data_IF_056953746516
#
_entry.id   IF_056953746516
#
_cell.length_a   1.000
_cell.length_b   1.000
_cell.length_c   1.000
_cell.angle_alpha   90.00
_cell.angle_beta   90.00
_cell.angle_gamma   90.00
#
_symmetry.space_group_name_H-M   'P 1'
#
loop_
_entity.id
_entity.type
_entity.pdbx_description
1 polymer ?
#
# COMPACT_ATOMS: atom_id res chain seq x y z
N UNK A 1 48.43 -39.49 -7.43
CA UNK A 1 47.65 -38.32 -7.37
C UNK A 1 46.62 -38.25 -7.84
N UNK A 2 45.68 -38.44 -7.22
CA UNK A 2 44.16 -37.53 -7.05
C UNK A 2 43.50 -38.60 -5.82
N UNK A 3 43.50 -37.57 -4.97
CA UNK A 3 42.31 -36.93 -4.01
C UNK A 3 42.73 -36.38 -3.17
N UNK A 4 42.17 -35.23 -3.39
CA UNK A 4 42.07 -33.60 -2.54
C UNK A 4 41.01 -32.65 -2.59
N UNK A 5 39.87 -32.98 -3.66
CA UNK A 5 38.53 -32.40 -3.96
C UNK A 5 37.39 -32.29 -3.37
N UNK A 6 37.44 -33.61 -2.28
CA UNK A 6 36.01 -33.88 -2.00
C UNK A 6 35.35 -32.95 -0.58
N UNK A 7 36.32 -32.71 -0.27
CA UNK A 7 36.35 -31.86 1.52
C UNK A 7 35.73 -30.27 1.34
N UNK A 8 35.98 -29.63 0.44
CA UNK A 8 35.65 -28.05 0.00
C UNK A 8 34.55 -28.11 -0.50
N UNK A 9 34.01 -29.17 -0.81
CA UNK A 9 32.43 -28.98 -1.24
C UNK A 9 30.74 -29.50 -0.52
N UNK A 10 31.69 -30.37 0.32
CA UNK A 10 30.50 -30.78 1.56
C UNK A 10 30.33 -29.60 2.25
N UNK A 11 31.42 -28.79 2.46
CA UNK A 11 31.50 -27.63 3.29
C UNK A 11 30.71 -26.36 2.81
N UNK A 12 30.32 -26.28 1.20
CA UNK A 12 29.66 -25.28 1.01
C UNK A 12 28.15 -25.91 0.92
N UNK A 13 27.83 -27.27 0.74
CA UNK A 13 26.26 -27.65 0.54
C UNK A 13 26.17 -27.51 2.27
N UNK A 14 27.11 -28.03 3.09
CA UNK A 14 26.24 -27.68 4.60
C UNK A 14 25.90 -26.36 4.83
N UNK A 15 26.58 -24.97 4.68
CA UNK A 15 26.14 -23.80 4.73
C UNK A 15 24.78 -23.28 4.26
N UNK A 16 24.81 -23.45 2.69
CA UNK A 16 23.95 -23.39 2.12
C UNK A 16 22.37 -24.10 2.45
N UNK A 17 22.32 -25.63 2.83
CA UNK A 17 21.06 -26.00 3.39
C UNK A 17 20.68 -25.40 5.04
N UNK A 18 21.62 -24.76 5.61
CA UNK A 18 21.50 -24.67 7.07
C UNK A 18 20.68 -22.81 6.71
N UNK A 19 21.41 -22.54 5.59
CA UNK A 19 20.06 -20.93 5.21
C UNK A 19 19.12 -20.92 4.76
N UNK A 20 19.05 -22.29 4.15
CA UNK A 20 17.81 -22.46 3.47
C UNK A 20 16.91 -22.76 4.56
N UNK A 21 17.64 -23.86 5.52
CA UNK A 21 16.16 -24.24 7.03
C UNK A 21 16.16 -23.07 7.56
N UNK A 22 16.83 -22.04 7.90
CA UNK A 22 16.61 -20.97 8.95
C UNK A 22 15.71 -19.69 7.84
N UNK A 23 15.84 -19.68 6.67
CA UNK A 23 14.73 -18.80 6.18
C UNK A 23 13.34 -19.65 6.03
N UNK A 24 13.16 -20.62 6.03
CA UNK A 24 12.23 -21.49 5.72
C UNK A 24 11.30 -21.15 7.39
N UNK A 25 12.29 -21.56 8.13
CA UNK A 25 11.85 -21.93 9.42
C UNK A 25 11.52 -20.12 10.55
N UNK A 26 12.36 -19.10 9.87
CA UNK A 26 11.86 -17.79 10.46
C UNK A 26 10.18 -16.99 9.33
N UNK A 27 10.20 -17.77 8.37
CA UNK A 27 9.44 -17.21 7.42
C UNK A 27 7.91 -17.94 7.78
N UNK A 28 7.95 -19.48 8.21
CA UNK A 28 7.00 -19.91 8.93
C UNK A 28 6.07 -19.72 10.56
N UNK A 29 7.42 -19.07 11.08
CA UNK A 29 7.09 -18.44 11.99
C UNK A 29 6.28 -17.42 12.22
N UNK A 30 6.91 -16.25 11.31
CA UNK A 30 6.14 -15.03 10.57
C UNK A 30 5.23 -15.03 10.43
N UNK A 31 4.67 -16.24 9.58
CA UNK A 31 3.40 -16.42 8.72
C UNK A 31 2.35 -16.85 10.25
N UNK A 32 3.11 -18.08 11.74
CA UNK A 32 1.93 -18.50 12.40
C UNK A 32 2.06 -17.30 13.01
N UNK A 33 2.46 -16.00 13.34
CA UNK A 33 2.31 -14.84 14.33
C UNK A 33 1.00 -13.93 13.49
N UNK A 34 1.23 -14.20 12.40
CA UNK A 34 0.03 -13.45 11.15
C UNK A 34 -1.18 -14.10 11.72
N UNK A 35 -1.27 -15.28 11.27
CA UNK A 35 -2.20 -15.72 11.88
C UNK A 35 -3.14 -15.66 13.14
N UNK A 36 -1.86 -15.81 14.19
CA UNK A 36 -2.58 -15.82 15.93
C UNK A 36 -3.27 -14.35 15.77
N UNK A 37 -2.61 -12.78 15.29
CA UNK A 37 -2.85 -11.63 15.65
C UNK A 37 -4.79 -11.28 14.64
N UNK A 38 -4.48 -12.35 13.33
CA UNK A 38 -5.77 -12.37 12.50
C UNK A 38 -6.56 -12.73 13.67
N UNK A 39 -6.42 -14.49 13.88
CA UNK A 39 -7.42 -14.42 14.87
C UNK A 39 -7.66 -13.65 16.11
N UNK A 40 -6.49 -13.16 16.83
CA UNK A 40 -7.47 -12.53 17.99
C UNK A 40 -8.10 -10.82 17.71
N UNK A 41 -7.41 -10.49 16.77
CA UNK A 41 -8.25 -9.41 16.36
C UNK A 41 -9.56 -9.55 15.66
N UNK A 42 -10.12 -11.03 15.36
CA UNK A 42 -11.30 -11.80 14.97
C UNK A 42 -12.48 -11.62 15.84
N UNK A 43 -11.59 -12.66 16.92
CA UNK A 43 -12.55 -12.59 18.08
C UNK A 43 -12.69 -11.20 19.04
N UNK A 44 -11.76 -10.10 19.19
CA UNK A 44 -12.63 -8.91 19.87
C UNK A 44 -13.76 -8.37 18.72
N UNK A 45 -13.70 -8.47 17.47
CA UNK A 45 -14.66 -7.70 16.79
C UNK A 45 -15.93 -8.25 16.97
N UNK A 46 -16.13 -9.25 17.18
CA UNK A 46 -17.64 -10.05 17.25
C UNK A 46 -17.97 -9.92 18.44
N UNK A 47 -17.73 -9.08 19.36
CA UNK A 47 -18.35 -8.32 20.69
C UNK A 47 -18.63 -7.33 20.59
N UNK A 48 -18.24 -6.38 19.67
CA UNK A 48 -18.84 -5.26 20.08
C UNK A 48 -19.22 -4.32 18.92
N UNK A 49 -20.34 -4.98 18.45
CA UNK A 49 -21.13 -4.00 16.92
C UNK A 49 -22.40 -3.62 17.64
N UNK A 50 -22.57 -2.51 17.61
CA UNK A 50 -24.16 -2.01 17.21
C UNK A 50 -23.94 -1.25 15.85
N UNK A 51 -25.32 -1.21 15.25
CA UNK A 51 -24.54 -0.89 13.29
C UNK A 51 -25.04 1.15 13.22
N UNK A 52 -24.97 2.08 14.28
CA UNK A 52 -26.06 3.29 14.08
C UNK A 52 -24.79 4.34 13.74
N UNK A 53 -23.54 4.25 13.79
CA UNK A 53 -22.60 5.31 14.04
C UNK A 53 -21.44 5.02 13.03
N UNK A 54 -21.36 6.27 12.30
CA UNK A 54 -20.78 6.61 11.15
C UNK A 54 -19.48 6.47 11.72
N UNK A 55 -18.54 5.05 11.11
CA UNK A 55 -17.33 4.69 12.04
C UNK A 55 -15.87 5.86 11.46
N UNK A 56 -15.64 6.70 10.96
CA UNK A 56 -15.10 7.90 10.51
C UNK A 56 -13.87 8.05 12.06
N UNK A 57 -12.83 7.46 11.84
CA UNK A 57 -11.82 7.99 12.85
C UNK A 57 -10.89 8.91 12.81
N UNK A 58 -10.93 10.01 13.25
CA UNK A 58 -9.89 11.10 13.21
C UNK A 58 -8.47 10.03 13.49
N UNK A 59 -7.69 10.44 12.17
CA UNK A 59 -6.09 10.31 12.19
C UNK A 59 -5.17 10.71 13.26
N UNK A 60 -4.67 9.99 13.95
CA UNK A 60 -3.41 10.68 15.17
C UNK A 60 -1.99 10.69 14.07
N UNK A 61 -2.44 10.84 13.05
CA UNK A 61 -1.43 11.71 12.10
C UNK A 61 -1.87 13.04 11.87
N UNK A 62 -1.31 14.18 11.70
CA UNK A 62 -1.65 15.64 11.50
C UNK A 62 -1.88 16.11 10.33
N UNK A 63 -1.34 15.12 9.76
CA UNK A 63 -0.87 15.49 7.86
C UNK A 63 -2.45 14.55 7.17
N UNK A 64 -3.33 13.93 8.07
CA UNK A 64 -4.31 13.01 7.46
C UNK A 64 -5.96 13.67 8.19
N UNK A 65 -7.16 14.30 7.27
CA UNK A 65 -7.88 14.80 8.04
C UNK A 65 -9.07 13.71 8.81
N UNK A 66 -8.92 12.41 8.10
CA UNK A 66 -9.74 11.40 8.58
C UNK A 66 -9.38 10.41 7.94
N UNK A 67 -9.54 8.83 8.53
CA UNK A 67 -9.55 7.52 7.69
C UNK A 67 -10.65 6.63 8.07
N UNK A 68 -11.59 5.86 6.61
CA UNK A 68 -12.21 5.16 7.84
C UNK A 68 -12.26 3.77 7.90
N UNK A 69 -13.21 3.45 8.83
CA UNK A 69 -12.77 1.89 9.00
C UNK A 69 -12.80 0.94 8.77
N UNK A 70 -13.47 0.91 7.41
CA UNK A 70 -12.76 -0.15 6.04
C UNK A 70 -11.52 0.17 5.50
N UNK A 71 -10.87 1.46 5.65
CA UNK A 71 -9.60 1.38 5.01
C UNK A 71 -8.62 0.73 5.87
N UNK A 72 -7.53 -0.02 5.43
CA UNK A 72 -6.35 -0.45 6.57
C UNK A 72 -5.43 0.43 5.99
N UNK A 73 -4.25 0.37 6.74
CA UNK A 73 -2.86 1.28 6.76
C UNK A 73 -1.57 0.20 7.51
N UNK A 74 -0.63 0.22 6.50
CA UNK A 74 0.48 -0.30 7.28
C UNK A 74 1.90 0.23 6.70
N UNK A 75 2.85 0.55 8.12
CA UNK A 75 3.78 1.63 7.86
C UNK A 75 5.04 0.93 8.18
N UNK A 76 6.48 1.23 7.59
CA UNK A 76 7.29 0.64 8.15
C UNK A 76 7.76 1.74 9.18
N UNK A 77 7.79 3.07 8.99
CA UNK A 77 8.03 3.81 9.95
C UNK A 77 6.89 4.95 10.30
N UNK A 78 7.31 5.66 11.36
CA UNK A 78 6.32 6.71 12.20
C UNK A 78 6.42 8.07 12.07
N UNK A 79 7.92 8.53 12.20
CA UNK A 79 8.70 9.71 12.26
C UNK A 79 9.39 10.00 10.24
N UNK A 80 9.61 11.33 10.46
CA UNK A 80 10.21 11.54 8.97
C UNK A 80 11.73 11.51 9.33
N UNK A 81 11.97 11.56 10.73
CA UNK A 81 13.52 11.28 10.89
C UNK A 81 14.04 9.42 10.83
N UNK A 82 13.14 8.35 11.09
CA UNK A 82 13.24 7.26 10.37
C UNK A 82 13.09 6.97 8.74
N UNK A 83 12.51 8.10 7.90
CA UNK A 83 12.29 8.05 6.42
C UNK A 83 13.93 7.30 5.89
N UNK A 84 13.69 6.78 5.14
CA UNK A 84 15.16 6.35 4.32
C UNK A 84 14.72 5.19 3.04
N UNK A 85 16.08 4.82 2.15
CA UNK A 85 15.65 4.00 1.34
C UNK A 85 15.21 2.41 2.14
N UNK A 86 13.78 1.88 1.37
CA UNK A 86 13.45 0.75 2.29
C UNK A 86 12.27 0.89 3.03
N UNK A 87 12.17 2.32 3.50
CA UNK A 87 10.71 2.73 4.26
C UNK A 87 9.28 2.83 3.01
N UNK A 88 8.50 1.80 3.62
CA UNK A 88 7.23 1.41 2.97
C UNK A 88 6.20 1.62 3.54
N UNK A 89 4.86 1.71 2.67
CA UNK A 89 3.82 2.61 3.16
C UNK A 89 2.84 1.50 2.30
N UNK A 90 1.52 0.88 2.77
CA UNK A 90 0.38 -0.21 2.35
C UNK A 90 -0.42 0.32 2.59
N UNK A 91 -1.55 0.90 1.60
CA UNK A 91 -3.02 1.52 1.86
C UNK A 91 -3.73 0.26 1.23
N UNK A 92 -4.75 -0.05 1.89
CA UNK A 92 -6.14 -1.23 1.18
C UNK A 92 -7.47 -0.25 1.19
N UNK A 93 -8.13 -0.26 0.19
CA UNK A 93 -9.52 -0.09 0.07
C UNK A 93 -10.08 -1.14 -0.96
N UNK A 94 -11.31 -1.15 -0.45
CA UNK A 94 -12.35 -1.80 -1.49
C UNK A 94 -12.87 -0.34 -2.91
N UNK A 95 -12.65 -0.60 -3.94
CA UNK A 95 -13.20 0.25 -5.39
C UNK A 95 -14.64 -0.26 -5.50
N UNK A 96 -15.43 0.34 -4.98
CA UNK A 96 -16.83 0.11 -5.11
C UNK A 96 -17.36 0.82 -6.39
N UNK A 97 -18.46 0.39 -6.99
CA UNK A 97 -19.83 0.92 -7.77
C UNK A 97 -20.02 2.61 -7.83
N UNK A 98 -19.81 2.99 -6.59
CA UNK A 98 -20.45 4.65 -5.91
C UNK A 98 -19.22 5.01 -5.95
N UNK A 99 -17.72 4.18 -5.92
CA UNK A 99 -16.58 5.35 -6.11
C UNK A 99 -16.32 4.95 -7.88
N UNK A 100 -16.71 3.99 -8.66
CA UNK A 100 -15.94 4.32 -9.60
C UNK A 100 -17.78 5.84 -10.82
N UNK A 101 -18.86 5.78 -9.98
CA UNK A 101 -19.66 6.72 -10.64
C UNK A 101 -19.16 7.88 -9.78
N UNK A 102 -19.01 7.78 -8.66
CA UNK A 102 -17.84 9.73 -8.20
C UNK A 102 -16.94 10.16 -8.82
N UNK A 103 -16.03 9.02 -9.33
CA UNK A 103 -14.58 9.03 -10.13
C UNK A 103 -15.35 9.78 -11.47
N UNK A 104 -16.08 8.98 -12.39
CA UNK A 104 -16.91 9.60 -13.55
C UNK A 104 -17.17 10.92 -13.48
N UNK A 105 -18.01 11.37 -12.47
CA UNK A 105 -18.66 13.07 -11.86
C UNK A 105 -17.42 14.24 -11.83
N UNK A 106 -16.35 13.82 -10.82
CA UNK A 106 -15.72 14.64 -10.70
C UNK A 106 -14.27 14.53 -12.09
N UNK A 107 -13.85 13.60 -13.03
CA UNK A 107 -13.26 13.55 -13.97
C UNK A 107 -13.50 13.87 -15.18
N UNK A 108 -15.07 14.13 -15.28
CA UNK A 108 -15.17 13.93 -16.73
C UNK A 108 -15.44 12.65 -17.50
N UNK A 109 -14.06 11.59 -17.09
CA UNK A 109 -14.34 10.23 -17.69
C UNK A 109 -15.72 9.61 -17.53
N UNK A 110 -16.65 9.91 -18.42
CA UNK A 110 -17.88 9.14 -18.35
C UNK A 110 -18.00 8.13 -19.64
N UNK A 111 -16.79 7.08 -19.49
CA UNK A 111 -17.04 6.27 -20.83
C UNK A 111 -17.73 5.06 -20.57
N UNK A 112 -18.41 4.95 -21.22
CA UNK A 112 -19.12 3.61 -21.32
C UNK A 112 -18.75 2.15 -20.51
N UNK A 113 -17.69 2.35 -21.17
CA UNK A 113 -16.81 1.22 -20.62
C UNK A 113 -16.95 0.69 -19.11
N UNK A 114 -17.13 2.26 -17.99
CA UNK A 114 -17.02 1.49 -16.92
C UNK A 114 -18.64 1.57 -16.11
N UNK A 115 -19.07 2.24 -16.90
CA UNK A 115 -20.64 2.82 -16.39
C UNK A 115 -21.90 1.70 -17.21
N UNK A 116 -21.40 1.47 -18.33
CA UNK A 116 -22.81 0.91 -18.32
C UNK A 116 -22.36 -0.87 -18.86
N UNK A 117 -23.35 -1.85 -18.66
CA UNK A 117 -23.16 -3.21 -18.47
C UNK A 117 -23.57 -3.91 -19.93
N UNK A 118 -24.36 -3.16 -20.58
CA UNK A 118 -24.42 -3.68 -21.82
C UNK A 118 -23.63 -3.62 -23.13
N UNK A 119 -22.82 -2.38 -22.43
CA UNK A 119 -21.75 -1.90 -23.51
C UNK A 119 -20.56 -2.17 -23.09
N UNK A 120 -20.49 -2.67 -21.85
CA UNK A 120 -18.96 -3.37 -21.59
C UNK A 120 -19.31 -5.00 -22.01
N UNK A 121 -20.31 -5.72 -21.68
CA UNK A 121 -20.63 -7.03 -22.22
C UNK A 121 -19.87 -7.47 -23.45
N UNK A 122 -20.16 -6.06 -24.48
CA UNK A 122 -19.66 -6.47 -26.04
C UNK A 122 -18.14 -6.32 -26.07
N UNK A 123 -17.52 -5.90 -24.91
CA UNK A 123 -16.03 -5.66 -25.11
C UNK A 123 -15.22 -6.81 -25.04
N UNK A 124 -14.01 -6.60 -24.88
CA UNK A 124 -12.90 -7.96 -24.80
C UNK A 124 -13.16 -7.74 -23.02
N UNK A 125 -13.54 -7.54 -22.60
CA UNK A 125 -13.20 -7.52 -20.95
C UNK A 125 -14.79 -8.15 -20.61
N UNK A 126 -16.02 -8.23 -21.03
CA UNK A 126 -17.32 -8.76 -20.83
C UNK A 126 -17.88 -8.39 -19.83
N UNK A 127 -17.30 -7.11 -19.08
CA UNK A 127 -17.83 -6.85 -17.83
C UNK A 127 -17.73 -5.34 -17.78
N UNK A 128 -18.10 -4.34 -17.19
CA UNK A 128 -17.73 -3.09 -16.20
C UNK A 128 -16.21 -3.36 -15.92
N UNK A 129 -15.58 -2.52 -15.65
CA UNK A 129 -14.11 -2.27 -14.82
C UNK A 129 -13.96 -1.14 -14.37
N UNK A 130 -13.40 -0.99 -13.15
CA UNK A 130 -12.93 0.21 -12.88
C UNK A 130 -11.81 1.22 -13.76
N UNK A 131 -12.21 2.20 -13.45
CA UNK A 131 -11.56 3.17 -14.09
C UNK A 131 -9.63 3.03 -13.83
N UNK A 132 -8.84 2.86 -14.39
CA UNK A 132 -7.07 2.31 -13.98
C UNK A 132 -6.72 3.98 -13.20
N UNK A 133 -7.20 5.22 -13.68
CA UNK A 133 -6.99 6.28 -13.15
C UNK A 133 -7.56 6.33 -11.42
N UNK A 134 -8.84 5.98 -11.42
CA UNK A 134 -9.11 5.61 -10.13
C UNK A 134 -8.75 4.89 -9.37
N UNK A 135 -8.02 3.51 -9.60
CA UNK A 135 -7.25 3.03 -9.14
C UNK A 135 -6.02 3.17 -8.73
N UNK A 136 -5.37 3.97 -9.71
CA UNK A 136 -3.88 4.70 -9.01
C UNK A 136 -4.21 5.57 -8.34
N UNK A 137 -4.95 6.54 -8.35
CA UNK A 137 -5.51 6.91 -7.07
C UNK A 137 -5.37 6.75 -5.71
N UNK A 138 -5.11 5.34 -5.54
CA UNK A 138 -4.34 4.74 -4.44
C UNK A 138 -3.20 4.96 -3.84
N UNK A 139 -2.48 4.89 -4.71
CA UNK A 139 -0.92 5.49 -4.47
C UNK A 139 -1.13 6.73 -3.77
N UNK A 140 -1.70 7.49 -4.65
CA UNK A 140 -1.70 8.67 -3.66
C UNK A 140 -2.39 8.42 -2.38
N UNK A 141 -2.93 8.01 -1.97
CA UNK A 141 -3.70 7.82 -0.67
C UNK A 141 -2.62 7.45 0.18
N UNK A 142 -1.78 6.09 -0.48
CA UNK A 142 -0.51 5.35 0.34
C UNK A 142 0.43 6.66 0.53
N UNK A 143 0.88 7.58 -0.63
CA UNK A 143 1.84 8.40 -0.22
C UNK A 143 1.63 9.65 0.84
N UNK A 144 0.15 9.82 0.81
CA UNK A 144 0.06 10.59 1.78
C UNK A 144 0.14 10.07 3.47
N UNK A 145 0.17 8.68 3.58
CA UNK A 145 0.43 8.22 5.24
C UNK A 145 2.18 7.90 5.01
N UNK A 146 2.96 8.50 4.20
CA UNK A 146 4.00 8.26 4.50
C UNK A 146 4.31 9.75 5.72
N UNK A 147 5.04 9.71 7.15
CA UNK A 147 5.74 10.93 8.01
C UNK A 147 5.91 11.53 7.18
N UNK A 148 5.52 13.15 7.16
CA UNK A 148 5.47 14.45 6.91
C UNK A 148 4.86 14.58 5.96
N UNK A 149 5.15 15.98 5.42
CA UNK A 149 4.12 16.72 4.64
C UNK A 149 4.32 16.26 2.78
N UNK A 150 3.71 15.52 2.23
CA UNK A 150 4.84 14.87 1.24
C UNK A 150 3.72 15.90 -0.52
N UNK A 151 4.72 16.01 -0.98
CA UNK A 151 4.37 17.13 -2.86
C UNK A 151 4.76 15.80 -3.76
N UNK A 152 3.86 15.33 -4.04
CA UNK A 152 3.67 14.30 -5.18
C UNK A 152 4.10 15.11 -6.80
N UNK A 153 5.20 15.01 -6.83
CA UNK A 153 5.91 15.62 -8.46
C UNK A 153 6.22 15.04 -9.50
N UNK A 154 5.95 13.87 -9.57
CA UNK A 154 6.19 12.98 -10.86
C UNK A 154 5.54 11.23 -10.64
N UNK A 155 5.07 10.61 -11.58
CA UNK A 155 4.60 9.51 -11.34
C UNK A 155 4.48 9.14 -12.87
N UNK A 156 5.08 8.02 -13.16
CA UNK A 156 5.22 7.11 -14.22
C UNK A 156 4.09 5.61 -14.04
N UNK A 157 3.20 5.11 -15.01
CA UNK A 157 2.68 3.98 -14.98
C UNK A 157 2.25 3.25 -15.89
N UNK A 158 2.20 1.68 -15.51
CA UNK A 158 1.95 0.56 -16.62
C UNK A 158 0.61 0.16 -15.83
N UNK A 159 -0.40 0.25 -16.59
CA UNK A 159 -1.57 -0.52 -15.75
C UNK A 159 -1.48 -1.83 -16.99
N UNK A 160 -1.27 -2.80 -16.08
CA UNK A 160 -0.71 -4.26 -16.25
C UNK A 160 -2.35 -5.19 -16.58
N UNK A 161 -3.88 -4.99 -15.59
CA UNK A 161 -4.16 -5.98 -15.51
C UNK A 161 -5.40 -4.80 -15.43
N UNK A 162 -6.81 -5.07 -16.20
CA UNK A 162 -8.09 -4.49 -15.16
C UNK A 162 -8.54 -5.04 -14.01
N UNK A 163 -9.43 -4.20 -12.87
CA UNK A 163 -9.75 -4.04 -12.06
C UNK A 163 -11.23 -4.19 -11.99
N UNK A 164 -11.90 -5.38 -11.08
CA UNK A 164 -12.99 -5.44 -11.21
C UNK A 164 -14.09 -4.58 -9.91
N UNK A 165 -14.96 -3.75 -10.31
CA UNK A 165 -15.51 -3.30 -9.35
C UNK A 165 -16.45 -4.00 -8.13
N UNK A 166 -15.69 -3.75 -6.97
CA UNK A 166 -16.01 -4.30 -5.76
C UNK A 166 -14.80 -5.57 -5.42
N UNK A 167 -13.64 -5.11 -5.93
CA UNK A 167 -12.07 -5.68 -5.69
C UNK A 167 -11.78 -4.60 -4.34
N UNK A 168 -11.04 -5.40 -3.36
CA UNK A 168 -10.42 -4.77 -2.26
C UNK A 168 -8.56 -4.74 -3.41
N UNK A 169 -8.08 -4.12 -3.58
CA UNK A 169 -6.78 -3.45 -4.02
C UNK A 169 -5.93 -3.00 -2.78
N UNK A 170 -4.53 -3.35 -3.27
CA UNK A 170 -3.71 -2.55 -2.12
C UNK A 170 -3.05 -1.55 -2.90
N UNK A 171 -2.42 -0.42 -2.38
CA UNK A 171 -1.23 0.28 -3.06
C UNK A 171 -0.01 0.51 -1.97
N UNK A 172 1.20 -0.31 -2.64
CA UNK A 172 2.47 -0.40 -1.65
C UNK A 172 3.02 0.58 -2.60
N UNK A 173 3.66 2.09 -1.68
CA UNK A 173 4.58 2.94 -2.22
C UNK A 173 5.71 2.75 -1.16
N UNK A 174 7.13 2.06 -1.84
CA UNK A 174 9.00 1.66 -1.25
C UNK A 174 9.59 3.28 -1.71
N UNK A 175 10.38 3.55 -0.65
CA UNK A 175 11.19 4.58 -1.11
C UNK A 175 12.72 3.32 -1.58
N UNK A 176 12.98 3.60 -2.38
CA UNK A 176 14.03 2.67 -3.70
C UNK A 176 15.80 3.80 -3.87
N UNK A 177 15.04 5.38 -3.60
CA UNK A 177 16.52 6.43 -3.90
C UNK A 177 16.15 7.00 -2.95
N UNK A 178 17.13 7.85 -2.36
CA UNK A 178 17.80 9.00 -2.01
C UNK A 178 17.92 10.51 -3.20
N UNK A 179 17.14 11.42 -3.11
CA UNK A 179 17.35 12.53 -4.01
C UNK A 179 18.10 13.96 -3.53
N UNK A 180 18.39 14.70 -4.44
CA UNK A 180 18.87 16.09 -3.70
C UNK A 180 17.70 16.96 -3.22
N UNK A 181 17.88 17.38 -2.26
CA UNK A 181 16.62 18.54 -1.91
C UNK A 181 15.37 17.79 -1.33
N UNK A 182 15.68 16.94 -0.28
CA UNK A 182 14.49 16.48 0.29
C UNK A 182 13.50 15.61 -0.39
N UNK A 183 14.11 15.47 -1.32
CA UNK A 183 13.39 14.54 -3.20
C UNK A 183 13.70 12.64 -2.72
N UNK A 184 12.85 12.04 -3.35
CA UNK A 184 12.57 10.26 -2.99
C UNK A 184 11.92 10.07 -4.54
N UNK A 185 12.90 9.14 -4.45
CA UNK A 185 12.01 8.14 -6.14
C UNK A 185 11.36 6.67 -4.50
N UNK A 186 10.53 6.68 -5.64
CA UNK A 186 9.87 5.46 -4.75
C UNK A 186 9.09 4.59 -6.10
N UNK A 187 9.44 2.99 -5.88
CA UNK A 187 8.38 2.50 -6.24
C UNK A 187 7.39 2.11 -5.56
N UNK A 188 6.12 2.55 -6.78
CA UNK A 188 4.99 1.80 -6.57
C UNK A 188 3.93 1.16 -6.90
N UNK A 189 3.27 0.22 -6.26
CA UNK A 189 2.31 -0.82 -7.18
C UNK A 189 1.19 -0.64 -6.71
N UNK A 190 0.19 -1.31 -7.47
CA UNK A 190 -1.23 -1.73 -6.92
C UNK A 190 -1.53 -3.11 -7.37
N UNK A 191 -1.86 -3.79 -6.35
CA UNK A 191 -2.18 -5.04 -6.47
C UNK A 191 -3.47 -5.47 -6.00
N UNK A 192 -4.15 -6.59 -6.24
CA UNK A 192 -5.21 -7.38 -6.11
C UNK A 192 -5.13 -8.13 -4.43
N UNK A 193 -5.62 -8.01 -3.17
CA UNK A 193 -5.87 -9.66 -2.69
C UNK A 193 -5.11 -10.54 -2.72
N UNK A 194 -5.42 -11.05 -3.97
CA UNK A 194 -4.89 -12.35 -3.89
C UNK A 194 -3.14 -12.13 -4.65
N UNK A 195 -2.47 -10.62 -4.84
CA UNK A 195 -1.08 -10.57 -4.79
C UNK A 195 -1.23 -9.69 -6.52
N UNK A 196 -1.80 -10.34 -7.33
CA UNK A 196 -1.81 -10.01 -9.15
C UNK A 196 -1.93 -8.24 -9.00
N UNK A 197 -0.16 -7.95 -9.66
CA UNK A 197 0.11 -6.84 -9.57
C UNK A 197 -1.34 -6.12 -10.98
N UNK A 198 -1.85 -4.98 -11.10
CA UNK A 198 -2.65 -4.16 -11.81
C UNK A 198 -2.00 -3.12 -12.29
N UNK A 199 -1.13 -2.57 -11.40
CA UNK A 199 -0.96 -1.00 -11.94
C UNK A 199 1.37 -1.39 -11.00
N UNK A 200 1.98 -1.40 -11.91
CA UNK A 200 3.22 -0.85 -11.60
C UNK A 200 3.73 0.41 -12.24
N UNK A 201 4.97 1.06 -10.91
CA UNK A 201 5.73 2.17 -11.75
C UNK A 201 6.42 2.79 -10.72
N UNK A 202 6.80 4.36 -10.69
CA UNK A 202 7.25 4.76 -10.12
C UNK A 202 7.19 6.61 -9.77
N UNK A 203 7.66 6.39 -8.28
CA UNK A 203 7.37 8.14 -8.17
C UNK A 203 8.71 8.66 -7.91
N UNK A 204 8.67 10.06 -8.36
CA UNK A 204 9.46 11.24 -7.36
C UNK A 204 8.69 11.93 -6.32
N UNK A 205 8.69 12.00 -5.15
CA UNK A 205 7.87 12.85 -3.85
C UNK A 205 9.28 13.72 -3.55
N UNK A 206 8.41 14.88 -2.92
CA UNK A 206 9.32 15.99 -1.55
C UNK A 206 8.73 15.47 -0.90
N UNK A 207 9.57 15.27 0.57
CA UNK A 207 8.69 14.86 1.87
C UNK A 207 9.92 16.08 2.95
N UNK A 208 8.90 17.30 3.12
CA UNK A 208 8.74 18.49 4.30
C UNK A 208 8.32 18.61 5.67
N UNK A 209 9.35 18.50 6.57
CA UNK A 209 8.42 19.33 8.11
C UNK A 209 6.92 19.83 7.89
N UNK A 210 5.73 19.25 8.60
CA UNK A 210 4.21 19.75 8.35
C UNK A 210 5.03 21.36 9.36
N UNK A 211 3.90 22.23 8.75
CA UNK A 211 4.41 23.74 9.48
C UNK A 211 4.20 23.30 10.74
N UNK A 212 4.98 23.83 11.64
CA UNK A 212 4.95 24.33 12.94
C UNK A 212 3.27 24.28 13.67
N UNK A 213 3.13 23.59 14.21
CA UNK A 213 1.90 23.67 15.07
C UNK A 213 1.94 25.21 16.15
N UNK A 214 1.30 26.62 15.76
CA UNK A 214 0.93 27.32 16.74
C UNK A 214 0.54 27.10 18.30
N UNK A 215 1.24 25.74 18.96
CA UNK A 215 0.94 25.82 19.87
C UNK A 215 2.08 25.74 21.44
N UNK A 216 2.95 26.30 21.23
CA UNK A 216 4.16 26.63 22.37
C UNK A 216 4.85 28.13 22.22
N UNK A 217 3.71 29.35 22.07
CA UNK A 217 3.92 30.44 22.85
C UNK A 217 2.70 30.65 24.08
N UNK A 218 3.19 29.73 25.24
CA UNK A 218 3.12 30.99 26.54
C UNK A 218 2.66 30.02 27.47
N UNK A 219 3.84 29.70 28.08
CA UNK A 219 4.07 30.28 29.35
C UNK A 219 5.17 30.55 30.20
N UNK A 220 5.62 31.49 30.36
CA UNK A 220 6.92 32.17 30.91
C UNK A 220 6.61 32.71 31.91
N UNK A 221 6.57 32.02 33.30
CA UNK A 221 6.82 32.82 34.67
C UNK A 221 7.77 31.99 35.53
#
# INVERSE_FOLDING_TARGET
MASDQSSMTDSFEGIATAWLESSTAVSKNMAQMYSNIAEANRELWSQSMDPAESTDRESGDDSIAYSKSSWTTVQSVDTVEELGVGSEVVFRKELTDSDVHAFADISGDTNRLHLDDEFASDTRFGRRIVHGTLASGLISSALARLPGMIVYLSQDLDFERPVDIGTTVEATVSIIETLDGDRYRLNTTVQTAEGTTVIDGEAVVLIDSPPATETDTDTSE
#
